data_IF_202063485819
#
_entry.id   IF_202063485819
#
_cell.length_a   1.000
_cell.length_b   1.000
_cell.length_c   1.000
_cell.angle_alpha   90.00
_cell.angle_beta   90.00
_cell.angle_gamma   90.00
#
_symmetry.space_group_name_H-M   'P 1'
#
loop_
_entity.id
_entity.type
_entity.pdbx_description
1 polymer ?
#
# COMPACT_ATOMS: atom_id res chain seq x y z
N UNK A 1 -14.13 21.15 7.68
CA UNK A 1 -14.13 19.74 8.18
C UNK A 1 -13.05 19.40 8.90
N UNK A 2 -13.29 19.16 10.15
CA UNK A 2 -12.35 18.45 11.20
C UNK A 2 -11.50 17.56 10.78
N UNK A 3 -10.33 17.57 10.84
CA UNK A 3 -9.60 15.89 10.60
C UNK A 3 -9.15 15.64 12.16
N UNK A 4 -9.30 14.48 12.05
CA UNK A 4 -8.79 13.39 13.33
C UNK A 4 -7.86 13.34 12.98
N UNK A 5 -6.78 13.84 13.10
CA UNK A 5 -5.39 13.77 13.56
C UNK A 5 -4.88 11.74 14.77
N UNK A 6 -5.12 10.68 14.39
CA UNK A 6 -4.94 9.76 15.31
C UNK A 6 -3.46 9.86 15.33
N UNK A 7 -2.54 10.53 15.84
CA UNK A 7 -1.23 10.56 16.93
C UNK A 7 -1.01 9.60 17.06
N UNK A 8 -0.42 8.34 16.48
CA UNK A 8 0.05 7.71 17.02
C UNK A 8 1.38 7.68 17.90
N UNK A 9 1.06 7.94 19.78
CA UNK A 9 2.45 7.83 20.48
C UNK A 9 3.13 6.92 20.08
N UNK A 10 4.18 7.13 19.57
CA UNK A 10 5.38 5.32 19.98
C UNK A 10 6.02 5.87 20.74
N UNK A 11 6.10 5.51 22.06
CA UNK A 11 6.61 5.83 23.43
C UNK A 11 8.20 5.35 23.32
N UNK A 12 9.06 6.01 22.79
CA UNK A 12 10.89 5.56 22.46
C UNK A 12 10.79 5.19 23.42
N UNK A 13 10.77 4.25 23.71
CA UNK A 13 11.37 3.02 25.07
C UNK A 13 13.04 3.04 24.71
N UNK A 14 13.76 3.96 24.95
CA UNK A 14 15.06 4.46 25.69
C UNK A 14 15.34 4.18 26.67
N UNK A 15 16.56 3.18 26.93
CA UNK A 15 17.34 2.98 28.39
C UNK A 15 16.57 1.86 29.62
N UNK A 16 17.06 0.82 29.24
CA UNK A 16 17.57 -0.21 30.14
C UNK A 16 17.93 -1.58 30.08
N UNK A 17 18.98 -2.48 29.17
CA UNK A 17 19.21 -3.21 30.23
C UNK A 17 20.88 -3.01 30.29
N UNK A 18 20.95 -3.06 32.03
CA UNK A 18 21.58 -2.61 32.86
C UNK A 18 22.83 -4.42 32.68
N UNK A 19 24.26 -3.95 32.28
CA UNK A 19 25.24 -5.08 33.24
C UNK A 19 24.54 -6.14 33.81
N UNK A 20 25.12 -7.37 33.64
CA UNK A 20 25.70 -8.19 34.42
C UNK A 20 26.05 -9.39 33.42
N UNK A 21 27.37 -9.46 33.10
CA UNK A 21 28.02 -11.00 33.07
C UNK A 21 29.79 -10.50 32.88
N UNK A 22 30.42 -9.97 34.20
CA UNK A 22 31.80 -10.08 34.08
C UNK A 22 32.14 -11.04 35.61
N UNK A 23 32.60 -11.93 35.22
CA UNK A 23 33.37 -13.01 35.61
C UNK A 23 33.56 -14.49 35.74
N UNK A 24 34.51 -14.65 35.20
CA UNK A 24 34.97 -16.15 34.88
C UNK A 24 35.89 -16.78 33.95
N UNK A 25 37.15 -15.23 33.02
CA UNK A 25 37.90 -16.14 32.49
C UNK A 25 39.67 -15.76 32.90
N UNK A 26 39.73 -15.24 33.64
CA UNK A 26 41.21 -15.03 33.87
C UNK A 26 41.58 -16.57 34.71
N UNK A 27 42.44 -16.96 33.25
CA UNK A 27 43.59 -17.98 33.62
C UNK A 27 43.81 -18.14 31.73
N UNK A 28 44.54 -17.34 30.64
CA UNK A 28 45.06 -17.54 29.55
C UNK A 28 45.77 -15.97 28.89
N UNK A 29 46.31 -15.34 30.51
CA UNK A 29 47.40 -14.26 29.90
C UNK A 29 48.66 -14.90 29.40
N UNK A 30 48.96 -14.26 28.14
CA UNK A 30 49.73 -14.79 26.95
C UNK A 30 49.62 -14.27 25.51
N UNK A 31 48.57 -14.33 25.04
CA UNK A 31 48.51 -14.35 23.42
C UNK A 31 47.90 -13.18 22.94
N UNK A 32 46.60 -12.79 23.81
CA UNK A 32 45.88 -12.21 23.35
C UNK A 32 45.85 -10.69 22.74
N UNK A 33 46.87 -10.17 23.09
CA UNK A 33 46.93 -8.57 23.44
C UNK A 33 47.14 -8.17 21.90
N UNK A 34 47.44 -8.78 20.77
CA UNK A 34 47.51 -8.12 19.30
C UNK A 34 46.37 -8.42 18.23
N UNK A 35 45.16 -9.37 19.01
CA UNK A 35 43.73 -9.43 18.29
C UNK A 35 42.78 -8.96 18.81
N UNK A 36 43.15 -7.93 19.94
CA UNK A 36 41.85 -7.46 20.57
C UNK A 36 41.28 -6.68 19.92
N UNK A 37 42.28 -6.02 19.18
CA UNK A 37 42.01 -4.50 18.70
C UNK A 37 41.32 -4.55 16.63
N UNK A 38 41.25 -5.64 16.34
CA UNK A 38 40.52 -6.01 15.15
C UNK A 38 39.12 -6.15 15.36
N UNK A 39 38.94 -7.12 15.96
CA UNK A 39 37.26 -7.04 16.73
C UNK A 39 36.41 -6.08 16.45
N UNK A 40 36.55 -5.06 17.04
CA UNK A 40 35.68 -4.04 17.27
C UNK A 40 35.37 -3.38 15.40
N UNK A 41 36.34 -3.58 14.96
CA UNK A 41 35.62 -3.26 13.07
C UNK A 41 34.86 -4.04 12.74
N UNK A 42 34.17 -5.17 13.59
CA UNK A 42 33.04 -6.24 12.71
C UNK A 42 31.62 -5.39 13.09
N UNK A 43 31.20 -4.61 11.81
CA UNK A 43 30.39 -5.04 11.33
C UNK A 43 28.82 -4.13 12.05
N UNK A 44 28.93 -2.96 12.30
CA UNK A 44 27.63 -1.87 11.86
C UNK A 44 27.52 -2.19 10.18
N UNK A 45 26.55 -3.28 10.27
CA UNK A 45 25.64 -3.69 9.00
C UNK A 45 24.37 -2.57 9.36
N UNK A 46 25.08 -1.50 8.61
CA UNK A 46 24.12 -0.56 7.76
C UNK A 46 23.04 -1.28 7.10
N UNK A 47 22.01 -1.72 7.98
CA UNK A 47 20.38 -1.77 6.97
C UNK A 47 20.25 -0.58 6.34
N UNK A 48 21.06 -0.27 5.07
CA UNK A 48 20.51 1.07 4.87
C UNK A 48 19.20 1.11 4.82
N UNK A 49 18.63 1.82 5.62
CA UNK A 49 16.89 1.97 5.77
C UNK A 49 16.70 3.06 4.67
N UNK A 50 15.94 3.21 4.06
CA UNK A 50 15.37 3.84 2.83
C UNK A 50 15.44 5.26 2.92
N UNK A 51 16.38 6.26 3.03
CA UNK A 51 15.92 7.50 2.72
C UNK A 51 14.91 8.12 2.49
N UNK A 52 14.38 7.90 1.35
CA UNK A 52 13.69 8.36 0.75
C UNK A 52 11.86 8.47 1.06
N UNK A 53 11.42 8.72 0.76
CA UNK A 53 9.85 8.43 1.05
C UNK A 53 8.97 7.79 0.18
N UNK A 54 8.77 6.61 0.50
CA UNK A 54 8.49 5.34 -0.38
C UNK A 54 7.18 5.44 -0.22
N UNK A 55 5.98 5.86 -1.64
CA UNK A 55 4.31 5.40 -1.98
C UNK A 55 4.03 4.38 -2.11
N UNK A 56 3.56 3.61 -2.14
CA UNK A 56 2.90 2.20 -1.98
C UNK A 56 1.44 2.36 -2.71
N UNK A 57 1.12 2.15 -4.17
CA UNK A 57 -0.33 2.15 -4.34
C UNK A 57 -0.42 1.10 -5.42
N UNK A 58 -1.80 0.31 -5.17
CA UNK A 58 -1.82 -0.63 -6.44
C UNK A 58 -2.61 -0.03 -7.60
N UNK A 59 -2.69 -0.66 -8.79
CA UNK A 59 -3.01 0.10 -9.72
C UNK A 59 -4.48 0.51 -9.71
N UNK A 60 -4.66 1.75 -10.78
CA UNK A 60 -6.17 2.29 -10.89
C UNK A 60 -7.42 1.59 -11.32
N UNK A 61 -8.35 1.71 -11.32
CA UNK A 61 -9.29 1.04 -11.51
C UNK A 61 -9.35 -0.07 -12.84
N UNK A 62 -9.85 -0.90 -12.90
CA UNK A 62 -9.93 -2.01 -13.74
C UNK A 62 -11.11 -2.44 -14.35
N UNK A 63 -11.49 -1.97 -15.63
CA UNK A 63 -13.20 -2.92 -16.20
C UNK A 63 -12.63 -4.65 -16.16
N UNK A 64 -11.06 -5.35 -16.61
CA UNK A 64 -11.31 -6.57 -16.75
C UNK A 64 -10.22 -6.96 -16.00
N UNK A 65 -9.51 -6.34 -14.84
CA UNK A 65 -7.82 -6.78 -14.57
C UNK A 65 -7.51 -6.64 -15.36
N UNK A 66 -7.18 -5.70 -16.57
CA UNK A 66 -5.89 -5.42 -17.52
C UNK A 66 -6.05 -4.43 -17.81
N UNK A 67 -7.21 -3.75 -18.47
CA UNK A 67 -6.83 -2.45 -18.90
C UNK A 67 -7.95 -1.53 -17.60
N UNK A 68 -6.89 -0.24 -17.71
CA UNK A 68 -7.97 0.55 -17.23
C UNK A 68 -9.77 1.10 -17.33
N UNK A 69 -10.71 1.74 -16.70
CA UNK A 69 -11.51 1.93 -16.48
C UNK A 69 -11.39 3.31 -16.63
N UNK A 70 -12.35 4.00 -17.43
CA UNK A 70 -12.43 5.16 -17.46
C UNK A 70 -12.10 6.32 -16.38
N UNK A 71 -12.61 5.72 -15.35
CA UNK A 71 -12.00 6.20 -13.88
C UNK A 71 -11.10 5.50 -13.56
N UNK A 72 -10.09 4.85 -14.10
CA UNK A 72 -8.82 4.37 -13.61
C UNK A 72 -8.35 5.11 -14.29
N UNK A 73 -8.24 5.48 -15.58
CA UNK A 73 -7.68 6.01 -16.19
C UNK A 73 -7.22 7.60 -15.89
N UNK A 74 -9.05 8.31 -15.48
CA UNK A 74 -8.69 10.06 -14.57
C UNK A 74 -8.10 9.69 -13.89
N UNK A 75 -8.20 8.80 -12.72
CA UNK A 75 -7.64 9.06 -10.98
C UNK A 75 -5.58 8.70 -11.84
N UNK A 76 -5.56 7.89 -13.04
CA UNK A 76 -4.28 8.02 -13.37
C UNK A 76 -3.16 9.31 -13.85
N UNK A 77 -4.17 9.85 -14.31
CA UNK A 77 -3.71 10.92 -15.27
C UNK A 77 -3.75 12.18 -14.58
N UNK A 78 -4.83 12.23 -13.42
CA UNK A 78 -5.25 13.58 -13.19
C UNK A 78 -4.85 13.75 -11.38
N UNK A 79 -5.54 12.59 -10.82
CA UNK A 79 -5.34 12.45 -9.27
C UNK A 79 -4.11 12.19 -8.85
N UNK A 80 -3.47 11.01 -8.78
CA UNK A 80 -1.88 10.58 -8.98
C UNK A 80 -0.90 12.00 -9.07
N UNK A 81 -0.73 12.63 -10.39
CA UNK A 81 -0.29 13.86 -10.08
C UNK A 81 -0.54 15.03 -9.52
N UNK A 82 -1.59 15.67 -9.06
CA UNK A 82 -1.89 16.24 -7.85
C UNK A 82 -1.48 15.94 -6.90
N UNK A 83 -1.76 14.31 -5.81
CA UNK A 83 -1.10 14.33 -4.95
C UNK A 83 0.15 14.10 -5.03
N UNK A 84 1.42 13.43 -6.40
CA UNK A 84 2.58 13.46 -5.81
C UNK A 84 3.25 14.26 -6.30
N UNK A 85 2.73 15.49 -7.33
CA UNK A 85 3.16 16.45 -8.33
C UNK A 85 4.32 16.91 -7.49
N UNK A 86 5.51 17.84 -8.50
CA UNK A 86 6.18 19.00 -7.74
C UNK A 86 6.03 19.77 -6.54
N UNK A 87 4.54 20.30 -6.54
CA UNK A 87 4.52 20.64 -6.13
C UNK A 87 3.62 20.65 -4.55
N UNK A 88 3.48 19.28 -3.97
CA UNK A 88 2.76 18.63 -3.48
C UNK A 88 3.67 18.23 -2.24
N UNK A 89 3.49 17.98 -1.24
CA UNK A 89 4.01 17.73 0.03
C UNK A 89 4.73 15.99 -0.29
N UNK A 90 4.17 15.53 -1.22
CA UNK A 90 4.56 13.68 -1.08
C UNK A 90 5.92 13.58 -2.93
N UNK A 91 5.93 14.63 -3.29
CA UNK A 91 7.11 15.12 -4.29
C UNK A 91 7.70 14.20 -4.98
N UNK A 92 7.50 13.23 -5.54
CA UNK A 92 7.53 11.91 -5.92
C UNK A 92 9.22 12.05 -7.45
N UNK A 93 10.08 12.02 -7.27
CA UNK A 93 11.10 11.59 -8.69
C UNK A 93 11.51 10.92 -9.03
N UNK A 94 10.82 9.44 -8.51
CA UNK A 94 11.02 8.27 -9.31
C UNK A 94 9.55 7.14 -9.58
N UNK A 95 8.80 6.87 -10.27
CA UNK A 95 8.11 5.49 -10.24
C UNK A 95 8.72 4.35 -10.65
N UNK A 96 7.77 3.37 -10.09
CA UNK A 96 8.63 1.84 -10.13
C UNK A 96 7.40 0.97 -10.29
N UNK A 97 7.48 0.26 -11.44
CA UNK A 97 6.13 -0.49 -11.90
C UNK A 97 6.71 -2.07 -12.15
N UNK A 98 5.53 -2.86 -11.73
CA UNK A 98 5.43 -4.32 -12.20
C UNK A 98 5.50 -4.10 -13.65
N UNK A 99 6.70 -5.13 -14.39
CA UNK A 99 6.53 -5.37 -16.14
C UNK A 99 5.58 -5.90 -16.70
N UNK A 100 4.79 -6.83 -15.90
CA UNK A 100 3.96 -7.92 -16.57
C UNK A 100 3.17 -7.47 -16.01
N UNK A 101 2.44 -6.40 -15.25
CA UNK A 101 1.30 -6.35 -14.59
C UNK A 101 0.55 -5.31 -16.02
N UNK A 102 -0.33 -5.57 -16.49
CA UNK A 102 -0.90 -4.39 -17.42
C UNK A 102 -1.53 -3.21 -17.17
N UNK A 103 -2.25 -3.35 -16.20
CA UNK A 103 -3.13 -2.22 -14.88
C UNK A 103 -2.16 -1.39 -14.44
N UNK A 104 -1.30 -1.84 -13.85
CA UNK A 104 -0.24 -1.33 -12.79
C UNK A 104 0.92 -0.44 -13.97
N UNK A 105 1.39 -0.89 -14.95
CA UNK A 105 2.09 -0.27 -15.97
C UNK A 105 1.11 0.71 -16.59
N UNK A 106 0.15 0.60 -17.07
CA UNK A 106 -1.26 1.58 -17.83
C UNK A 106 -0.70 3.02 -16.76
N UNK A 107 -0.94 2.11 -15.45
CA UNK A 107 -1.24 3.34 -14.50
C UNK A 107 -0.46 4.50 -14.32
N UNK A 108 0.78 3.67 -14.14
CA UNK A 108 2.58 4.24 -13.86
C UNK A 108 2.63 4.99 -15.14
N UNK A 109 2.64 4.54 -16.32
CA UNK A 109 2.57 6.09 -17.70
C UNK A 109 2.08 6.60 -17.43
N UNK A 110 0.42 6.36 -17.54
CA UNK A 110 -0.34 7.88 -17.61
C UNK A 110 0.10 8.96 -15.78
N UNK A 111 0.13 8.37 -14.99
CA UNK A 111 0.48 9.53 -14.18
C UNK A 111 2.37 9.87 -14.37
N UNK A 112 3.21 9.20 -14.77
CA UNK A 112 4.40 9.27 -15.39
C UNK A 112 4.56 10.45 -16.53
N UNK A 113 3.39 10.23 -17.30
CA UNK A 113 3.49 11.11 -18.66
C UNK A 113 3.02 12.62 -18.19
N UNK A 114 1.47 12.82 -16.98
CA UNK A 114 1.71 14.09 -16.62
C UNK A 114 2.85 15.01 -15.66
N UNK A 115 3.23 14.02 -14.66
CA UNK A 115 4.56 14.08 -14.00
C UNK A 115 5.76 14.45 -14.67
N UNK A 116 6.34 14.14 -15.91
CA UNK A 116 6.99 14.37 -16.59
C UNK A 116 8.52 13.66 -15.77
N UNK A 117 8.08 12.25 -15.16
CA UNK A 117 9.03 11.61 -14.78
C UNK A 117 8.84 10.41 -15.89
N UNK A 118 10.40 9.28 -15.43
CA UNK A 118 10.39 8.25 -15.92
C UNK A 118 10.28 7.02 -15.37
N UNK A 119 8.92 6.13 -15.88
CA UNK A 119 8.47 4.74 -15.19
C UNK A 119 10.04 3.71 -15.23
N UNK A 120 10.33 3.35 -14.46
CA UNK A 120 11.33 1.85 -13.94
C UNK A 120 10.41 0.82 -13.93
N UNK A 121 10.39 -0.21 -14.38
CA UNK A 121 9.68 -1.72 -14.16
C UNK A 121 10.90 -2.74 -13.71
N UNK A 122 10.03 -3.51 -13.31
CA UNK A 122 10.65 -4.97 -12.57
C UNK A 122 10.03 -6.31 -13.30
N UNK A 123 10.18 -7.38 -13.74
CA UNK A 123 9.71 -8.01 -14.11
C UNK A 123 9.32 -9.12 -13.23
N UNK A 124 8.00 -9.43 -12.61
CA UNK A 124 7.38 -10.25 -11.41
C UNK A 124 7.28 -11.88 -12.10
N UNK A 125 8.79 -12.37 -11.33
CA UNK A 125 8.62 -13.58 -12.17
C UNK A 125 9.25 -14.60 -10.95
N UNK A 126 8.60 -15.90 -10.63
CA UNK A 126 8.63 -16.69 -9.76
C UNK A 126 10.38 -16.62 -9.13
N UNK A 127 11.14 -16.31 -10.10
CA UNK A 127 12.67 -15.99 -9.63
C UNK A 127 12.74 -15.47 -8.62
N UNK A 128 13.87 -15.53 -7.91
CA UNK A 128 14.30 -13.87 -6.87
C UNK A 128 14.74 -12.91 -7.24
N UNK A 129 14.96 -12.65 -8.82
CA UNK A 129 15.57 -11.42 -9.35
C UNK A 129 14.65 -10.20 -9.30
N UNK A 130 13.36 -10.73 -9.12
CA UNK A 130 12.79 -8.72 -9.29
C UNK A 130 12.74 -8.35 -7.87
N UNK A 131 13.12 -8.95 -6.88
CA UNK A 131 13.57 -8.55 -5.45
C UNK A 131 14.62 -7.19 -5.57
N UNK A 132 16.01 -8.28 -6.11
CA UNK A 132 16.86 -7.35 -6.47
C UNK A 132 16.95 -6.23 -7.47
N UNK A 133 16.02 -6.33 -8.69
CA UNK A 133 15.86 -5.31 -9.44
C UNK A 133 15.16 -4.00 -8.69
N UNK A 134 14.08 -4.41 -8.11
CA UNK A 134 13.36 -3.26 -7.28
C UNK A 134 14.52 -2.63 -6.35
N UNK A 135 15.15 -3.17 -5.53
CA UNK A 135 15.78 -2.77 -4.34
C UNK A 135 17.25 -2.45 -4.76
N UNK A 136 17.79 -2.56 -5.68
CA UNK A 136 18.74 -1.98 -6.64
C UNK A 136 18.19 -0.52 -7.18
N UNK A 137 16.59 -0.81 -8.01
CA UNK A 137 16.35 1.04 -8.66
C UNK A 137 16.06 1.89 -7.52
N UNK A 138 15.92 1.52 -6.66
CA UNK A 138 15.51 2.01 -5.21
C UNK A 138 16.96 2.74 -5.01
N UNK A 139 18.08 1.59 -4.34
CA UNK A 139 19.23 2.27 -3.83
C UNK A 139 20.01 3.35 -5.08
N UNK A 140 19.80 3.26 -6.22
CA UNK A 140 20.13 4.15 -7.72
C UNK A 140 19.76 5.16 -7.11
N UNK A 141 18.84 5.29 -7.26
CA UNK A 141 18.30 6.76 -6.88
C UNK A 141 17.70 7.63 -5.72
N UNK A 142 18.45 6.73 -4.65
CA UNK A 142 18.84 7.22 -3.04
C UNK A 142 19.54 7.96 -3.33
N UNK A 143 20.84 7.66 -4.17
CA UNK A 143 22.23 7.84 -4.40
C UNK A 143 22.59 9.43 -4.76
N UNK A 144 21.02 9.40 -5.75
CA UNK A 144 20.93 10.92 -6.30
C UNK A 144 20.06 11.51 -6.00
N UNK A 145 19.00 11.59 -5.35
CA UNK A 145 17.82 12.02 -5.22
C UNK A 145 17.14 12.22 -3.36
N UNK A 146 16.58 12.94 -3.51
CA UNK A 146 15.86 13.08 -1.99
C UNK A 146 14.53 12.60 -1.89
N UNK A 147 13.93 12.84 -3.29
CA UNK A 147 12.68 13.25 -3.77
C UNK A 147 12.10 11.66 -3.06
N UNK A 148 10.60 11.31 -3.61
CA UNK A 148 9.73 10.32 -2.90
C UNK A 148 9.47 9.50 -3.98
N UNK A 149 9.66 8.59 -3.89
CA UNK A 149 9.46 7.00 -4.93
C UNK A 149 7.93 6.61 -4.68
N UNK A 150 7.53 6.41 -6.14
CA UNK A 150 6.20 5.96 -6.01
C UNK A 150 6.06 4.27 -6.28
N UNK A 151 5.52 3.16 -5.86
CA UNK A 151 5.72 1.86 -6.39
C UNK A 151 3.92 2.00 -6.54
N UNK A 152 3.63 1.26 -7.64
CA UNK A 152 2.42 1.18 -8.10
C UNK A 152 2.69 -0.63 -8.59
N UNK A 153 1.90 -1.07 -8.01
CA UNK A 153 1.52 -2.55 -8.47
C UNK A 153 0.27 -3.20 -8.85
N UNK A 154 0.21 -4.06 -9.18
CA UNK A 154 -1.13 -4.81 -8.99
C UNK A 154 -1.71 -5.64 -8.23
N UNK A 155 -2.82 -5.57 -7.85
CA UNK A 155 -3.54 -6.41 -6.62
C UNK A 155 -3.36 -7.75 -6.22
N UNK A 156 -2.63 -8.64 -7.26
CA UNK A 156 -2.11 -9.74 -7.14
C UNK A 156 -1.45 -10.32 -6.44
N UNK A 157 0.21 -9.01 -7.04
CA UNK A 157 1.34 -8.96 -6.42
C UNK A 157 1.90 -8.16 -5.32
N UNK A 158 0.72 -6.94 -5.18
CA UNK A 158 0.80 -6.03 -4.13
C UNK A 158 1.07 -6.90 -3.04
N UNK A 159 0.36 -7.75 -2.67
CA UNK A 159 0.91 -8.92 -1.50
C UNK A 159 2.34 -9.09 -1.29
N UNK A 160 2.88 -9.87 -2.09
CA UNK A 160 3.99 -10.56 -2.47
C UNK A 160 4.80 -9.26 -1.94
N UNK A 161 4.37 -8.08 -3.05
CA UNK A 161 5.55 -7.02 -2.44
C UNK A 161 5.68 -6.46 -1.68
N UNK A 162 4.60 -6.86 -0.59
CA UNK A 162 4.45 -5.87 0.72
C UNK A 162 5.05 -7.40 1.93
N UNK A 163 5.04 -8.42 1.35
CA UNK A 163 5.47 -9.67 2.27
C UNK A 163 6.79 -10.09 1.94
N UNK A 164 7.47 -10.16 1.21
CA UNK A 164 8.45 -10.35 0.68
C UNK A 164 9.39 -9.61 0.69
N UNK A 165 8.88 -8.01 0.19
CA UNK A 165 10.51 -7.07 0.30
C UNK A 165 10.51 -6.16 1.92
N UNK A 166 8.58 -5.85 2.07
CA UNK A 166 8.78 -4.67 3.64
C UNK A 166 8.55 -5.63 4.50
N UNK A 167 8.42 -7.20 4.60
CA UNK A 167 8.25 -7.91 5.87
C UNK A 167 6.77 -7.06 6.19
N UNK A 168 5.73 -6.90 6.08
CA UNK A 168 4.50 -6.42 6.20
C UNK A 168 3.15 -7.13 6.11
N UNK A 169 2.84 -8.24 6.75
CA UNK A 169 2.31 -8.77 7.28
C UNK A 169 0.65 -8.82 7.69
N UNK A 170 0.63 -7.23 7.54
CA UNK A 170 -0.85 -7.29 8.81
C UNK A 170 -1.47 -5.64 8.09
N UNK A 171 -1.11 -5.43 6.96
CA UNK A 171 -2.13 -4.25 6.13
C UNK A 171 -3.10 -5.03 4.92
N UNK A 172 -4.16 -4.12 5.92
CA UNK A 172 -5.26 -4.30 4.52
C UNK A 172 -4.66 -3.46 3.08
N UNK A 173 -5.07 -4.34 2.48
CA UNK A 173 -5.16 -4.17 0.68
C UNK A 173 -6.62 -3.81 0.13
N UNK A 174 -7.73 -3.59 1.02
CA UNK A 174 -9.17 -3.89 0.22
C UNK A 174 -9.57 -2.51 -0.20
N UNK A 175 -8.45 -1.23 -0.02
CA UNK A 175 -8.92 -0.35 -0.67
C UNK A 175 -8.09 0.27 -1.73
N UNK A 176 -9.11 0.19 -2.92
CA UNK A 176 -8.54 0.63 -4.89
C UNK A 176 -8.24 1.76 -4.87
N UNK A 177 -7.92 2.67 -3.64
CA UNK A 177 -7.61 4.42 -3.24
C UNK A 177 -6.22 4.51 -2.17
N UNK A 178 -6.17 3.59 -1.57
CA UNK A 178 -5.01 3.51 -0.62
C UNK A 178 -3.47 3.69 -0.86
N UNK A 179 -3.02 4.26 -0.39
CA UNK A 179 -1.54 5.17 -0.48
C UNK A 179 -1.01 4.25 0.75
N UNK A 180 0.34 3.55 0.81
CA UNK A 180 0.95 3.45 1.85
C UNK A 180 2.23 3.76 1.93
N UNK A 181 2.47 4.57 2.90
CA UNK A 181 3.24 5.54 3.34
C UNK A 181 4.39 5.07 4.12
N UNK A 182 5.71 4.67 3.59
CA UNK A 182 6.93 4.08 4.04
C UNK A 182 7.87 5.58 4.58
N UNK A 183 8.63 4.90 5.52
CA UNK A 183 9.94 6.39 5.54
C UNK A 183 11.07 5.31 6.30
N UNK A 184 12.07 5.47 5.92
CA UNK A 184 13.20 4.53 6.80
C UNK A 184 12.96 2.99 6.77
N UNK A 185 12.35 2.70 5.36
CA UNK A 185 11.72 1.30 5.61
C UNK A 185 10.56 0.84 6.19
N UNK A 186 9.90 1.93 7.46
CA UNK A 186 8.83 1.62 8.20
C UNK A 186 7.58 1.96 7.64
N UNK A 187 7.24 1.49 7.81
CA UNK A 187 5.06 2.05 8.45
C UNK A 187 4.87 2.99 8.59
N UNK A 188 4.50 4.13 8.27
CA UNK A 188 4.14 5.32 9.04
C UNK A 188 2.42 5.35 9.01
N UNK A 189 1.86 5.12 7.98
CA UNK A 189 0.47 5.54 7.76
C UNK A 189 0.15 4.88 6.37
N UNK A 190 -1.33 4.66 6.24
CA UNK A 190 -1.88 4.75 5.22
C UNK A 190 -3.17 5.81 4.84
N UNK A 191 -3.17 6.17 3.74
CA UNK A 191 -4.67 7.55 3.69
C UNK A 191 -4.82 7.43 2.39
N UNK A 192 -6.27 7.85 1.65
CA UNK A 192 -7.22 7.90 0.56
C UNK A 192 -6.44 8.56 -1.03
N UNK A 193 -6.31 8.39 -2.14
CA UNK A 193 -6.22 9.47 -2.83
C UNK A 193 -6.81 10.57 -2.62
N UNK A 194 -8.42 10.64 -2.09
CA UNK A 194 -9.23 10.99 -2.29
C UNK A 194 -9.06 11.95 -3.46
N UNK A 195 -10.13 11.52 -4.62
CA UNK A 195 -9.67 12.14 -5.78
C UNK A 195 -10.96 12.97 -6.17
N UNK A 196 -10.55 14.09 -6.84
CA UNK A 196 -12.09 14.84 -7.23
C UNK A 196 -12.89 14.68 -7.72
N UNK A 197 -12.95 13.42 -8.77
CA UNK A 197 -13.21 12.72 -10.28
C UNK A 197 -14.66 11.77 -9.53
N UNK A 198 -14.02 11.11 -8.11
CA UNK A 198 -15.18 10.37 -7.46
C UNK A 198 -16.11 11.07 -6.73
N UNK A 199 -16.89 12.82 -6.59
CA UNK A 199 -17.57 13.48 -6.93
C UNK A 199 -18.50 13.51 -8.38
N UNK A 200 -17.75 13.49 -9.48
CA UNK A 200 -18.35 13.33 -10.66
C UNK A 200 -18.61 11.74 -11.11
N UNK A 201 -18.48 10.62 -10.80
CA UNK A 201 -18.73 9.30 -10.63
C UNK A 201 -19.93 9.50 -9.77
N UNK A 202 -20.49 9.96 -8.46
CA UNK A 202 -21.59 9.55 -7.93
C UNK A 202 -22.18 10.76 -8.60
N UNK A 203 -22.48 11.70 -9.06
CA UNK A 203 -23.03 12.94 -9.85
C UNK A 203 -24.20 11.89 -11.14
N UNK A 204 -23.11 10.99 -11.78
CA UNK A 204 -23.44 10.42 -12.99
C UNK A 204 -24.61 9.40 -12.88
N UNK A 205 -24.01 8.83 -11.73
CA UNK A 205 -25.05 7.54 -11.62
C UNK A 205 -26.63 7.88 -10.92
N UNK A 206 -26.54 9.09 -10.33
CA UNK A 206 -27.86 9.53 -9.96
C UNK A 206 -28.66 10.18 -10.87
N UNK A 207 -28.09 10.80 -12.25
CA UNK A 207 -29.29 11.30 -13.78
C UNK A 207 -29.38 9.98 -13.79
N UNK A 208 -28.90 8.63 -13.89
CA UNK A 208 -29.20 7.55 -15.25
C UNK A 208 -30.97 6.51 -14.23
N UNK A 209 -30.58 6.57 -13.00
CA UNK A 209 -32.01 6.47 -12.17
C UNK A 209 -33.14 7.58 -12.18
N UNK A 210 -33.13 8.70 -13.13
CA UNK A 210 -34.36 9.52 -13.18
C UNK A 210 -35.15 8.39 -14.11
N UNK A 211 -36.18 7.71 -14.00
CA UNK A 211 -37.35 6.72 -14.75
C UNK A 211 -38.38 7.98 -14.37
N UNK A 212 -38.56 8.13 -16.47
CA UNK A 212 -39.79 8.63 -16.46
C UNK A 212 -41.01 8.52 -15.57
N UNK A 213 -41.27 9.15 -14.27
CA UNK A 213 -42.48 8.92 -13.66
C UNK A 213 -43.82 8.95 -14.31
N UNK A 214 -43.78 7.47 -15.27
CA UNK A 214 -45.59 7.55 -15.50
C UNK A 214 -46.49 7.68 -14.46
N UNK A 215 -47.32 8.93 -14.87
CA UNK A 215 -48.10 9.46 -14.05
C UNK A 215 -49.26 7.93 -14.03
N UNK A 216 -48.83 7.66 -12.45
CA UNK A 216 -50.14 6.44 -11.57
C UNK A 216 -51.28 6.98 -11.19
N UNK A 217 -52.27 7.12 -12.02
CA UNK A 217 -53.13 7.19 -12.07
C UNK A 217 -53.92 6.48 -10.75
N UNK A 218 -53.91 7.05 -9.39
CA UNK A 218 -54.66 6.01 -8.13
C UNK A 218 -55.88 5.97 -8.83
N UNK A 219 -56.03 4.27 -8.76
CA UNK A 219 -57.39 3.21 -8.61
C UNK A 219 -57.73 3.39 -6.85
N UNK A 220 -58.61 3.78 -6.83
CA UNK A 220 -59.66 3.63 -5.22
C UNK A 220 -59.45 2.37 -4.63
N UNK A 221 -58.52 1.87 -3.68
CA UNK A 221 -59.35 1.41 -2.15
C UNK A 221 -59.59 0.09 -2.53
N UNK A 222 -59.21 -1.38 -2.44
CA UNK A 222 -60.28 -2.24 -1.57
C UNK A 222 -59.16 -3.05 -0.96
N UNK A 223 -59.58 -2.02 0.45
CA UNK A 223 -59.53 -3.41 1.62
C UNK A 223 -59.88 -4.16 1.93
N UNK A 224 -58.83 -5.69 1.69
CA UNK A 224 -58.97 -6.60 2.69
C UNK A 224 -58.46 -7.31 3.41
N UNK A 225 -58.71 -7.19 4.75
CA UNK A 225 -57.78 -8.30 5.92
C UNK A 225 -57.56 -9.49 5.46
N UNK A 226 -56.28 -9.45 6.01
CA UNK A 226 -56.36 -11.37 6.23
C UNK A 226 -54.85 -11.36 7.02
N UNK A 227 -55.37 -11.90 8.14
CA UNK A 227 -54.11 -12.40 9.27
C UNK A 227 -53.45 -13.47 8.77
N UNK A 228 -52.58 -13.69 10.07
CA UNK A 228 -51.53 -14.94 10.02
C UNK A 228 -50.10 -15.32 9.34
N UNK A 229 -49.21 -15.80 9.54
CA UNK A 229 -49.13 -16.27 10.35
C UNK A 229 -47.12 -16.71 10.66
N UNK A 230 -46.85 -16.47 12.26
CA UNK A 230 -45.60 -17.07 12.69
C UNK A 230 -45.04 -18.54 12.21
N UNK A 231 -43.50 -18.13 11.50
CA UNK A 231 -42.60 -19.67 11.87
C UNK A 231 -41.39 -18.35 11.71
N UNK A 232 -40.45 -18.80 12.89
CA UNK A 232 -39.09 -18.79 12.92
C UNK A 232 -38.33 -19.33 11.96
N UNK A 233 -37.27 -19.30 11.69
CA UNK A 233 -36.15 -19.95 11.57
C UNK A 233 -34.97 -20.24 11.98
N UNK A 234 -34.58 -21.12 12.83
CA UNK A 234 -33.77 -21.63 13.10
C UNK A 234 -32.59 -21.66 12.70
N UNK A 235 -31.22 -21.54 12.96
CA UNK A 235 -30.36 -21.90 11.88
C UNK A 235 -29.48 -22.86 12.95
N UNK A 236 -28.72 -24.59 12.07
CA UNK A 236 -27.93 -24.77 13.36
C UNK A 236 -26.58 -24.64 12.23
N UNK A 237 -26.09 -24.40 13.57
CA UNK A 237 -24.68 -24.00 13.71
C UNK A 237 -23.72 -25.59 13.22
N UNK A 238 -22.95 -25.61 12.14
CA UNK A 238 -22.11 -27.11 11.88
C UNK A 238 -20.67 -26.38 11.52
N UNK A 239 -19.59 -26.85 12.59
CA UNK A 239 -18.22 -26.65 11.56
C UNK A 239 -17.54 -27.91 11.79
N UNK A 240 -17.27 -28.22 10.63
CA UNK A 240 -16.03 -29.66 10.63
C UNK A 240 -14.94 -29.50 11.24
N UNK A 241 -14.68 -30.23 11.94
CA UNK A 241 -13.00 -30.26 12.00
C UNK A 241 -12.43 -31.35 11.16
N UNK A 242 -11.18 -30.92 10.82
CA UNK A 242 -10.44 -31.98 9.92
C UNK A 242 -9.76 -32.88 11.20
N UNK A 243 -9.66 -34.13 10.66
CA UNK A 243 -8.96 -34.97 11.14
C UNK A 243 -7.50 -35.63 10.96
N UNK A 244 -7.02 -35.83 11.55
CA UNK A 244 -5.56 -36.08 11.41
C UNK A 244 -4.95 -36.35 10.44
#
# INVERSE_FOLDING_TARGET
MRFSVIRYNIKQNNNRIATQTLLRCSMFFGYCSKYMLWTVLIGIVRINALKNPLYIIHNAETSDGRQLSSYGTARASQCLPDLFGADSSHKVGLILSCRNCPSAIQTANLAAKTLALSVDSCVMDASSNWKSCLLDSIAQFEAWSEQGILLIWDENSLVNLLHKVFLMWHISLYDSDSVIYLRNGLFVSKFSQECSVDAMAEASFDSKITHPHEAFSPTPDHEASRTALSTGNTYPNERPTPGF
#
